data_IF_821815954375
#
_entry.id   IF_821815954375
#
_cell.length_a   1.000
_cell.length_b   1.000
_cell.length_c   1.000
_cell.angle_alpha   90.00
_cell.angle_beta   90.00
_cell.angle_gamma   90.00
#
_symmetry.space_group_name_H-M   'P 1'
#
loop_
_entity.id
_entity.type
_entity.pdbx_description
1 polymer ?
#
# COMPACT_ATOMS: atom_id res chain seq x y z
N UNK A 1 -21.22 -22.30 2.35
CA UNK A 1 -20.16 -20.66 2.00
C UNK A 1 -19.17 -20.93 0.84
N UNK A 2 -19.58 -20.62 -0.33
CA UNK A 2 -18.25 -20.72 -1.50
C UNK A 2 -17.31 -19.76 -0.88
N UNK A 3 -16.07 -20.18 -0.98
CA UNK A 3 -15.24 -19.55 -0.73
C UNK A 3 -14.29 -19.20 -2.51
N UNK A 4 -14.65 -18.43 -3.28
CA UNK A 4 -14.48 -17.74 -4.31
C UNK A 4 -12.71 -18.64 -4.37
N UNK A 5 -12.32 -19.33 -5.64
CA UNK A 5 -10.95 -19.88 -5.65
C UNK A 5 -10.36 -18.62 -6.02
N UNK A 6 -10.04 -17.55 -6.40
CA UNK A 6 -9.37 -16.49 -6.29
C UNK A 6 -8.83 -15.82 -5.15
N UNK A 7 -9.24 -16.17 -4.11
CA UNK A 7 -8.99 -15.72 -2.71
C UNK A 7 -8.12 -16.30 -2.60
N UNK A 8 -7.87 -17.67 -2.84
CA UNK A 8 -6.23 -17.83 -2.51
C UNK A 8 -5.14 -18.34 -3.64
N UNK A 9 -4.93 -16.99 -4.34
CA UNK A 9 -3.92 -16.94 -4.40
C UNK A 9 -2.69 -17.22 -3.51
N UNK A 10 -1.99 -18.20 -3.99
CA UNK A 10 -0.60 -19.29 -3.19
C UNK A 10 -0.05 -18.57 -2.70
N UNK A 11 0.10 -17.20 -2.26
CA UNK A 11 1.38 -16.44 -1.79
C UNK A 11 0.74 -14.93 -1.40
N UNK A 12 -0.20 -15.64 -0.01
CA UNK A 12 -0.54 -14.26 0.59
C UNK A 12 0.47 -14.12 1.53
N UNK A 13 1.19 -12.80 1.54
CA UNK A 13 2.60 -12.52 2.40
C UNK A 13 1.99 -12.96 4.26
N UNK A 14 3.10 -13.51 4.82
CA UNK A 14 3.32 -13.89 5.79
C UNK A 14 3.76 -12.80 6.48
N UNK A 15 3.09 -11.42 6.67
CA UNK A 15 3.41 -10.92 7.62
C UNK A 15 2.73 -10.77 9.00
N UNK A 16 3.11 -10.98 9.50
CA UNK A 16 2.98 -10.79 11.28
C UNK A 16 1.16 -11.60 11.86
N UNK A 17 1.91 -13.00 11.87
CA UNK A 17 1.14 -13.65 13.29
C UNK A 17 -0.31 -14.03 13.79
N UNK A 18 -1.21 -13.71 12.95
CA UNK A 18 -2.05 -13.98 12.72
C UNK A 18 -2.56 -15.06 11.14
N UNK A 19 -2.77 -15.74 10.75
CA UNK A 19 -3.69 -16.31 9.91
C UNK A 19 -4.70 -16.27 9.72
N UNK A 20 -5.45 -15.24 8.80
CA UNK A 20 -7.14 -14.77 8.74
C UNK A 20 -7.27 -16.21 8.26
N UNK A 21 -8.09 -16.83 8.95
CA UNK A 21 -8.87 -18.00 8.72
C UNK A 21 -10.72 -17.10 8.59
N UNK A 22 -10.61 -16.21 7.35
CA UNK A 22 -12.16 -15.95 7.18
C UNK A 22 -13.05 -17.42 7.05
N UNK A 23 -13.44 -17.81 8.65
CA UNK A 23 -14.56 -18.72 8.69
C UNK A 23 -15.46 -17.64 9.45
N UNK A 24 -16.03 -16.89 8.53
CA UNK A 24 -17.56 -16.25 9.14
C UNK A 24 -18.61 -17.49 9.30
N UNK A 25 -18.66 -17.89 10.76
CA UNK A 25 -19.82 -18.77 10.86
C UNK A 25 -21.35 -17.61 10.89
N UNK A 26 -22.47 -17.80 10.30
CA UNK A 26 -23.66 -17.54 10.12
C UNK A 26 -24.46 -18.63 10.80
N UNK A 27 -25.14 -17.78 11.82
CA UNK A 27 -25.85 -18.70 12.72
C UNK A 27 -27.27 -17.98 12.60
N UNK A 28 -28.58 -18.10 12.71
CA UNK A 28 -29.69 -17.86 12.51
C UNK A 28 -29.84 -17.18 11.75
N UNK A 29 -28.96 -16.80 10.60
CA UNK A 29 -29.00 -15.57 9.84
C UNK A 29 -27.87 -14.60 10.24
N UNK A 30 -27.69 -14.86 11.50
CA UNK A 30 -26.75 -13.58 11.89
C UNK A 30 -25.28 -13.74 11.91
N UNK A 31 -24.24 -13.00 11.05
CA UNK A 31 -22.74 -12.76 11.72
C UNK A 31 -22.81 -13.53 13.22
N UNK A 32 -22.31 -14.24 13.70
CA UNK A 32 -21.69 -14.91 15.13
C UNK A 32 -20.53 -15.55 15.37
N UNK A 33 -19.71 -15.43 14.11
CA UNK A 33 -18.54 -16.03 14.79
C UNK A 33 -17.53 -15.19 13.47
N UNK A 34 -16.19 -14.80 13.72
CA UNK A 34 -15.23 -14.32 13.14
C UNK A 34 -14.11 -14.77 13.81
N UNK A 35 -13.33 -16.01 13.26
CA UNK A 35 -12.18 -16.65 14.32
C UNK A 35 -10.68 -16.11 13.57
N UNK A 36 -10.25 -15.60 14.67
CA UNK A 36 -8.83 -15.47 14.02
C UNK A 36 -7.80 -17.22 14.46
N UNK A 37 -6.92 -17.33 13.85
CA UNK A 37 -5.75 -18.77 14.58
C UNK A 37 -5.32 -18.11 14.81
N UNK A 38 -4.39 -17.75 15.86
CA UNK A 38 -3.48 -17.23 16.74
C UNK A 38 -2.15 -18.25 16.23
N UNK A 39 -1.02 -17.77 15.84
CA UNK A 39 -0.05 -19.25 15.14
C UNK A 39 0.89 -19.82 16.29
N UNK A 40 0.97 -18.79 17.52
CA UNK A 40 1.49 -19.38 18.73
C UNK A 40 1.39 -20.20 19.85
N UNK A 41 -0.41 -20.07 19.60
CA UNK A 41 -1.21 -20.73 20.40
C UNK A 41 -1.85 -21.67 20.23
N UNK A 42 -1.81 -21.28 19.09
CA UNK A 42 -3.65 -22.49 18.21
C UNK A 42 -4.83 -22.09 18.86
N UNK A 43 -5.00 -20.93 19.35
CA UNK A 43 -6.13 -20.93 20.11
C UNK A 43 -7.07 -20.10 18.54
N UNK A 44 -8.23 -20.33 18.73
CA UNK A 44 -9.08 -19.71 18.13
C UNK A 44 -10.06 -18.54 18.97
N UNK A 45 -9.45 -17.64 18.20
CA UNK A 45 -9.56 -16.32 18.81
C UNK A 45 -11.21 -15.31 18.47
N UNK A 46 -12.31 -15.58 18.90
CA UNK A 46 -13.23 -14.66 18.62
C UNK A 46 -13.35 -13.25 18.91
N UNK A 47 -13.21 -12.41 18.02
CA UNK A 47 -12.86 -11.14 18.09
C UNK A 47 -14.52 -10.48 17.47
N UNK A 48 -15.52 -10.24 18.41
CA UNK A 48 -16.92 -9.27 17.50
C UNK A 48 -16.94 -8.54 18.74
N UNK A 49 -16.97 -7.10 17.95
CA UNK A 49 -17.73 -6.32 18.41
C UNK A 49 -18.36 -5.51 17.42
N UNK A 50 -19.57 -5.75 16.81
CA UNK A 50 -20.68 -5.04 16.21
C UNK A 50 -20.65 -3.83 17.18
N UNK A 51 -20.25 -2.48 16.82
CA UNK A 51 -21.15 -1.18 17.37
C UNK A 51 -21.70 -0.16 16.55
N UNK A 52 -21.81 -0.57 15.20
CA UNK A 52 -23.10 0.43 15.18
C UNK A 52 -24.13 0.14 15.41
N UNK A 53 -24.97 1.14 16.36
CA UNK A 53 -26.56 0.58 16.68
C UNK A 53 -27.50 0.20 15.73
N UNK A 54 -27.23 -0.50 14.73
CA UNK A 54 -27.81 -0.83 13.43
C UNK A 54 -28.58 -2.00 13.31
N UNK A 55 -28.82 -2.84 12.47
CA UNK A 55 -30.02 -3.61 12.02
C UNK A 55 -29.26 -4.80 12.07
N UNK A 56 -29.34 -6.00 12.06
CA UNK A 56 -28.24 -7.36 11.72
C UNK A 56 -28.25 -7.31 10.49
N UNK A 57 -27.05 -7.59 9.92
CA UNK A 57 -27.44 -8.30 8.71
C UNK A 57 -27.64 -9.41 8.94
N UNK A 58 -28.22 -10.00 7.70
CA UNK A 58 -28.35 -11.15 7.62
C UNK A 58 -28.05 -11.87 6.24
N UNK A 59 -27.37 -12.42 6.62
CA UNK A 59 -26.58 -13.59 5.75
C UNK A 59 -27.45 -14.86 5.49
N UNK A 60 -27.97 -15.63 4.29
CA UNK A 60 -28.20 -17.22 3.99
C UNK A 60 -27.42 -17.71 3.35
N UNK A 61 -26.51 -19.08 4.23
CA UNK A 61 -25.43 -19.58 3.95
C UNK A 61 -25.35 -20.29 2.28
N UNK A 62 -26.40 -20.33 1.57
CA UNK A 62 -25.97 -20.91 0.37
C UNK A 62 -26.17 -19.81 -0.56
N UNK A 63 -26.30 -18.27 0.00
CA UNK A 63 -26.33 -17.37 -0.65
C UNK A 63 -25.77 -16.19 -0.43
N UNK A 64 -24.05 -16.54 0.00
CA UNK A 64 -23.30 -15.72 0.67
C UNK A 64 -21.44 -16.33 -0.48
N UNK A 65 -21.12 -15.23 -1.07
CA UNK A 65 -19.72 -15.61 -1.50
C UNK A 65 -18.82 -14.52 -1.38
N UNK A 66 -18.04 -14.83 -0.68
CA UNK A 66 -16.30 -14.00 -0.95
C UNK A 66 -15.86 -13.93 -2.07
N UNK A 67 -16.02 -12.30 -2.48
CA UNK A 67 -15.14 -11.95 -3.76
C UNK A 67 -13.89 -11.55 -3.47
N UNK A 68 -13.41 -10.84 -2.52
CA UNK A 68 -12.08 -10.87 -2.41
C UNK A 68 -12.00 -10.67 -0.68
N UNK A 69 -10.93 -10.32 -0.41
CA UNK A 69 -10.74 -9.95 1.64
C UNK A 69 -11.60 -8.44 1.77
N UNK A 70 -12.05 -7.63 0.92
CA UNK A 70 -13.13 -6.52 1.14
C UNK A 70 -14.24 -6.38 0.92
N UNK A 71 -14.78 -7.62 -0.40
CA UNK A 71 -16.05 -7.88 -1.02
C UNK A 71 -16.68 -8.85 -0.58
N UNK A 72 -17.99 -8.67 -0.19
CA UNK A 72 -18.38 -10.04 0.08
C UNK A 72 -20.34 -9.86 -0.41
N UNK A 73 -20.96 -10.70 -1.41
CA UNK A 73 -22.39 -10.45 -1.82
C UNK A 73 -22.96 -11.84 -1.61
N UNK A 74 -24.23 -11.60 -0.97
CA UNK A 74 -25.30 -12.18 -1.43
C UNK A 74 -25.93 -12.04 -2.49
N UNK A 75 -27.21 -12.79 -2.91
CA UNK A 75 -28.09 -12.60 -4.37
C UNK A 75 -28.64 -11.14 -4.40
N UNK A 76 -28.63 -9.93 -3.62
CA UNK A 76 -29.22 -8.78 -4.16
C UNK A 76 -28.22 -7.82 -3.65
N UNK A 77 -26.94 -7.88 -2.86
CA UNK A 77 -26.69 -6.89 -2.23
C UNK A 77 -25.05 -7.25 -2.57
N UNK A 78 -24.30 -5.99 -2.55
CA UNK A 78 -22.58 -6.06 -2.19
C UNK A 78 -22.31 -5.15 -1.14
N UNK A 79 -21.81 -6.07 -0.06
CA UNK A 79 -20.97 -5.50 1.15
C UNK A 79 -19.86 -5.01 0.54
N UNK A 80 -18.80 -3.81 1.16
CA UNK A 80 -17.26 -3.81 1.54
C UNK A 80 -17.12 -4.09 2.82
N UNK A 81 -16.07 -4.97 3.09
CA UNK A 81 -15.96 -4.95 4.38
C UNK A 81 -14.72 -4.41 5.28
N UNK A 82 -14.56 -3.77 6.42
CA UNK A 82 -13.82 -2.92 7.21
C UNK A 82 -13.39 -3.32 8.09
N UNK A 83 -12.10 -3.28 8.77
CA UNK A 83 -11.82 -3.75 9.63
C UNK A 83 -10.79 -1.95 10.55
N UNK A 84 -11.46 -1.40 11.38
CA UNK A 84 -11.03 -0.86 12.48
C UNK A 84 -10.03 -1.22 13.72
N UNK A 85 -9.17 -1.00 14.00
CA UNK A 85 -8.23 -1.39 14.75
C UNK A 85 -7.62 0.02 15.71
N UNK A 86 -8.39 0.47 16.61
CA UNK A 86 -7.69 1.13 18.11
C UNK A 86 -6.73 0.40 19.14
N UNK A 87 -6.44 0.91 19.74
CA UNK A 87 -5.06 0.69 21.02
C UNK A 87 -5.95 -0.30 21.55
N UNK A 88 -7.25 0.09 21.95
CA UNK A 88 -8.21 -0.81 23.29
C UNK A 88 -9.12 -1.65 22.49
N UNK A 89 -9.29 -1.87 21.19
CA UNK A 89 -10.82 -2.31 20.30
C UNK A 89 -10.63 -2.44 18.67
N UNK A 90 -11.07 -3.58 17.91
CA UNK A 90 -10.68 -3.84 17.19
C UNK A 90 -12.37 -3.90 16.80
N UNK A 91 -13.21 -3.46 15.92
CA UNK A 91 -14.24 -2.99 15.16
C UNK A 91 -14.12 -3.62 13.41
N UNK A 92 -15.38 -4.51 13.05
CA UNK A 92 -15.62 -4.72 12.06
C UNK A 92 -16.67 -4.69 11.55
N UNK A 93 -16.90 -4.31 10.36
CA UNK A 93 -17.93 -3.27 9.54
C UNK A 93 -18.21 -4.20 8.18
N UNK A 94 -19.69 -4.55 8.25
CA UNK A 94 -20.20 -4.48 6.68
C UNK A 94 -21.05 -3.29 6.35
N UNK A 95 -20.61 -2.52 5.43
CA UNK A 95 -21.41 -1.65 4.91
C UNK A 95 -21.81 -1.68 3.24
N UNK A 96 -22.93 -2.00 2.85
CA UNK A 96 -23.60 -2.02 1.92
C UNK A 96 -22.97 -1.49 0.90
N UNK A 97 -22.68 -1.54 -0.21
CA UNK A 97 -22.68 -0.56 -1.93
C UNK A 97 -23.66 0.16 -2.38
N UNK A 98 -24.18 1.16 -1.72
CA UNK A 98 -25.54 2.06 -2.22
C UNK A 98 -25.12 2.33 -3.72
N UNK A 99 -24.50 1.70 -4.16
CA UNK A 99 -24.63 1.66 -6.17
C UNK A 99 -25.56 0.91 -6.50
N UNK A 100 -26.09 0.98 -8.06
CA UNK A 100 -26.92 -0.05 -8.76
C UNK A 100 -24.95 -0.90 -9.10
N UNK A 101 -25.04 -2.05 -8.03
CA UNK A 101 -23.74 -2.80 -8.85
C UNK A 101 -24.65 -3.88 -10.18
N UNK A 102 -23.31 -3.88 -11.00
CA UNK A 102 -23.85 -5.21 -12.15
C UNK A 102 -23.23 -6.03 -11.21
N UNK A 103 -23.78 -7.56 -10.69
CA UNK A 103 -23.34 -8.67 -9.87
C UNK A 103 -23.01 -9.72 -11.14
N UNK A 104 -23.16 -9.22 -12.64
CA UNK A 104 -22.93 -10.57 -13.53
C UNK A 104 -20.84 -10.18 -13.86
N UNK A 105 -20.86 -8.40 -14.14
CA UNK A 105 -19.56 -8.18 -14.21
C UNK A 105 -18.82 -7.80 -13.24
N UNK A 106 -19.46 -7.74 -12.14
CA UNK A 106 -18.12 -8.02 -10.77
C UNK A 106 -17.34 -8.36 -10.71
N UNK A 107 -15.95 -7.91 -10.74
CA UNK A 107 -14.84 -8.34 -10.48
C UNK A 107 -13.78 -7.57 -9.47
N UNK A 108 -13.29 -8.48 -8.38
CA UNK A 108 -11.84 -7.70 -8.03
C UNK A 108 -10.70 -7.64 -8.84
N UNK A 109 -10.05 -6.10 -8.43
CA UNK A 109 -9.06 -5.74 -9.30
C UNK A 109 -7.89 -6.04 -8.47
N UNK A 110 -8.10 -5.75 -7.27
CA UNK A 110 -7.30 -6.43 -5.80
C UNK A 110 -8.27 -6.88 -4.59
N UNK A 111 -7.41 -7.15 -3.52
CA UNK A 111 -7.73 -6.94 -2.12
C UNK A 111 -8.93 -5.86 -2.17
N UNK A 112 -8.61 -4.88 -2.29
CA UNK A 112 -9.37 -3.34 -1.62
C UNK A 112 -9.96 -2.80 -2.71
N UNK A 113 -9.83 -3.46 -3.96
CA UNK A 113 -10.55 -2.28 -5.21
C UNK A 113 -11.21 -3.49 -5.70
N UNK A 114 -12.34 -2.87 -6.41
CA UNK A 114 -12.96 -3.99 -7.50
C UNK A 114 -13.71 -2.62 -8.69
N UNK A 115 -14.31 -3.24 -9.25
CA UNK A 115 -15.03 -3.03 -11.04
C UNK A 115 -16.23 -3.64 -10.63
N UNK A 116 -17.19 -3.31 -11.67
CA UNK A 116 -17.97 -3.35 -12.36
C UNK A 116 -17.89 -3.13 -13.74
N UNK A 117 -18.70 -3.37 -15.01
CA UNK A 117 -19.30 -2.93 -16.42
C UNK A 117 -19.26 -1.39 -15.91
N UNK A 118 -19.67 -0.86 -15.19
CA UNK A 118 -20.16 0.81 -15.02
C UNK A 118 -19.46 1.49 -13.86
N UNK A 119 -18.79 1.03 -12.88
CA UNK A 119 -17.92 1.60 -11.66
C UNK A 119 -17.30 0.50 -11.12
N UNK A 120 -16.27 1.78 -10.48
CA UNK A 120 -14.88 0.66 -9.38
C UNK A 120 -15.39 1.07 -8.06
N UNK A 121 -15.14 0.71 -7.18
CA UNK A 121 -15.48 0.27 -5.95
C UNK A 121 -13.68 0.14 -4.89
N UNK A 122 -14.51 0.54 -3.48
CA UNK A 122 -13.32 0.48 -2.38
C UNK A 122 -13.98 -0.30 -1.66
N UNK A 123 -13.41 -1.30 -1.38
CA UNK A 123 -14.19 -2.28 -0.29
C UNK A 123 -14.49 -1.70 1.28
N UNK A 124 -13.06 -1.09 1.81
CA UNK A 124 -13.70 -0.82 3.07
C UNK A 124 -14.63 0.64 3.07
N UNK A 125 -15.93 0.39 3.71
CA UNK A 125 -16.84 1.44 3.51
C UNK A 125 -17.54 1.16 2.30
N UNK A 126 -17.60 0.52 1.68
CA UNK A 126 -18.13 0.26 0.47
C UNK A 126 -18.53 1.46 -0.28
N UNK A 127 -16.97 1.87 -0.81
CA UNK A 127 -17.02 3.09 -1.38
C UNK A 127 -17.25 3.34 -3.29
N UNK A 128 -18.01 4.03 -3.73
CA UNK A 128 -18.11 3.83 -4.69
C UNK A 128 -16.81 4.68 -5.19
N UNK A 129 -16.40 4.53 -6.56
CA UNK A 129 -15.15 5.76 -7.05
C UNK A 129 -16.07 6.04 -8.53
N UNK A 130 -15.98 7.46 -8.46
CA UNK A 130 -16.50 7.79 -9.83
C UNK A 130 -15.40 8.10 -10.40
N UNK A 131 -15.16 7.18 -11.00
CA UNK A 131 -14.22 7.42 -12.21
C UNK A 131 -14.36 6.11 -13.71
N UNK A 132 -14.10 6.75 -14.98
CA UNK A 132 -14.44 5.78 -16.13
C UNK A 132 -13.38 4.79 -16.19
N UNK A 133 -12.01 5.25 -15.51
CA UNK A 133 -11.09 4.35 -15.30
C UNK A 133 -10.13 4.09 -14.25
N UNK A 134 -9.91 2.82 -13.45
CA UNK A 134 -8.98 3.01 -12.54
C UNK A 134 -8.01 1.54 -12.76
N UNK A 135 -6.89 1.69 -12.74
CA UNK A 135 -5.78 0.73 -12.19
C UNK A 135 -5.34 0.52 -10.74
N UNK A 136 -5.25 -0.63 -10.20
CA UNK A 136 -3.93 -0.84 -9.32
C UNK A 136 -2.96 0.01 -9.25
N UNK A 137 -2.18 0.86 -8.62
CA UNK A 137 -0.77 1.20 -8.84
C UNK A 137 0.11 0.30 -8.75
N UNK A 138 0.75 0.40 -9.77
CA UNK A 138 2.10 -0.79 -9.34
C UNK A 138 3.42 -0.09 -9.69
N UNK A 139 4.65 0.07 -8.72
CA UNK A 139 5.65 0.71 -9.32
C UNK A 139 6.79 -0.55 -10.07
N UNK A 140 6.50 -0.15 -11.48
CA UNK A 140 7.12 -1.06 -12.34
C UNK A 140 8.84 -1.16 -12.22
N UNK A 141 9.10 0.28 -11.58
CA UNK A 141 10.23 0.31 -11.51
C UNK A 141 11.11 -0.71 -10.21
N UNK A 142 10.11 -0.60 -9.34
CA UNK A 142 10.86 -1.86 -8.01
C UNK A 142 10.45 -3.45 -8.90
N UNK A 143 9.48 -3.33 -9.50
CA UNK A 143 9.20 -5.49 -10.29
C UNK A 143 10.59 -5.19 -10.90
N UNK A 144 11.30 -4.12 -12.31
CA UNK A 144 12.49 -4.47 -12.85
C UNK A 144 13.63 -4.76 -11.92
N UNK A 145 13.14 -4.07 -11.02
CA UNK A 145 14.52 -3.91 -9.89
C UNK A 145 14.56 -5.22 -9.35
N UNK A 146 13.43 -5.93 -8.67
CA UNK A 146 13.44 -7.09 -8.12
C UNK A 146 13.85 -8.51 -8.91
N UNK A 147 13.21 -8.17 -10.04
CA UNK A 147 13.11 -9.24 -11.38
C UNK A 147 14.57 -9.21 -11.65
N UNK A 148 15.54 -8.25 -11.66
CA UNK A 148 17.04 -8.41 -11.53
C UNK A 148 17.27 -9.26 -10.93
N UNK A 149 17.21 -8.88 -9.70
CA UNK A 149 17.61 -9.34 -8.39
C UNK A 149 17.38 -10.90 -7.86
N UNK A 150 16.00 -11.37 -7.90
CA UNK A 150 15.57 -12.53 -7.92
C UNK A 150 14.46 -13.17 -8.59
N UNK A 151 15.64 -13.31 -10.12
CA UNK A 151 15.35 -13.98 -11.40
C UNK A 151 14.42 -15.20 -11.41
N UNK A 152 14.57 -16.20 -9.62
CA UNK A 152 14.11 -17.83 -9.46
C UNK A 152 12.84 -17.46 -9.15
N UNK A 153 12.28 -15.56 -8.31
CA UNK A 153 10.90 -15.88 -7.98
C UNK A 153 10.08 -14.80 -8.73
N UNK A 154 10.01 -14.96 -9.85
CA UNK A 154 9.19 -14.00 -11.23
C UNK A 154 7.70 -14.40 -10.41
N UNK A 155 7.10 -13.91 -9.63
CA UNK A 155 5.95 -13.74 -9.19
C UNK A 155 4.90 -12.98 -9.91
N UNK A 156 3.67 -13.86 -10.58
CA UNK A 156 2.40 -12.81 -11.12
C UNK A 156 2.47 -11.63 -10.86
N UNK A 157 2.64 -10.59 -11.67
CA UNK A 157 1.99 -9.24 -11.48
C UNK A 157 1.13 -9.20 -10.67
N UNK A 158 0.03 -9.63 -10.84
CA UNK A 158 -1.69 -10.12 -10.35
C UNK A 158 -1.09 -10.19 -9.30
N UNK A 159 -0.44 -10.93 -8.92
CA UNK A 159 -0.34 -11.10 -7.17
C UNK A 159 0.56 -10.41 -6.30
N UNK A 160 1.12 -9.25 -6.99
CA UNK A 160 2.08 -8.37 -6.62
C UNK A 160 0.90 -7.17 -5.66
N UNK A 161 0.19 -7.14 -7.24
CA UNK A 161 -0.63 -5.65 -6.79
C UNK A 161 -2.13 -5.66 -6.49
N UNK A 162 -2.27 -7.17 -5.87
CA UNK A 162 -3.27 -7.69 -5.05
C UNK A 162 -3.16 -6.88 -3.31
N UNK A 163 -2.47 -6.35 -2.87
CA UNK A 163 -2.69 -6.05 -1.99
C UNK A 163 -2.67 -4.44 -1.65
N UNK A 164 -2.76 -3.80 -2.73
CA UNK A 164 -2.13 -2.43 -3.11
C UNK A 164 -3.24 -1.36 -2.42
N UNK A 165 -3.05 -0.58 -1.89
CA UNK A 165 -4.08 0.46 -1.47
C UNK A 165 -4.03 1.29 -1.76
N UNK A 166 -3.21 1.77 -3.30
CA UNK A 166 -3.20 2.88 -4.28
C UNK A 166 -3.99 2.27 -5.32
N UNK A 167 -4.30 3.07 -5.74
CA UNK A 167 -5.45 3.05 -7.17
C UNK A 167 -4.98 4.88 -8.18
N UNK A 168 -5.10 4.06 -9.15
CA UNK A 168 -4.81 5.41 -10.01
C UNK A 168 -5.74 5.84 -11.40
N UNK A 169 -6.82 6.89 -11.95
CA UNK A 169 -6.85 7.14 -13.33
C UNK A 169 -5.82 8.02 -13.80
N UNK A 170 -6.68 8.69 -14.85
CA UNK A 170 -6.12 9.20 -15.80
C UNK A 170 -5.44 10.65 -14.91
N UNK A 171 -5.76 10.82 -13.99
CA UNK A 171 -5.52 12.58 -13.34
C UNK A 171 -5.86 12.66 -11.73
N UNK A 172 -5.92 11.30 -11.41
CA UNK A 172 -6.09 11.56 -10.06
C UNK A 172 -5.38 10.23 -9.21
N UNK A 173 -4.96 10.34 -7.76
CA UNK A 173 -4.99 9.77 -7.25
C UNK A 173 -5.65 9.11 -5.83
N UNK A 174 -6.00 7.78 -5.93
CA UNK A 174 -6.57 7.06 -5.10
C UNK A 174 -5.87 6.47 -3.78
N UNK A 175 -5.95 6.92 -2.73
CA UNK A 175 -5.49 6.51 -1.37
C UNK A 175 -6.36 5.45 -0.71
N UNK A 176 -6.78 4.36 -0.34
CA UNK A 176 -7.57 4.03 0.69
C UNK A 176 -9.34 4.27 -0.10
N UNK A 177 -9.33 4.49 -1.33
CA UNK A 177 -10.81 4.79 -1.79
C UNK A 177 -10.67 6.16 -1.78
N UNK A 178 -10.01 7.27 -1.51
CA UNK A 178 -9.61 8.38 -0.94
C UNK A 178 -9.26 9.15 -1.97
N UNK A 179 -9.96 9.61 -3.20
CA UNK A 179 -8.86 10.81 -3.88
C UNK A 179 -7.84 11.58 -3.11
N UNK A 180 -6.76 11.29 -3.48
CA UNK A 180 -5.61 12.58 -2.90
C UNK A 180 -5.57 13.78 -4.02
N UNK A 181 -6.07 15.21 -3.53
CA UNK A 181 -5.82 16.15 -4.46
C UNK A 181 -4.16 16.88 -4.62
N UNK A 182 -3.58 16.48 -3.70
CA UNK A 182 -2.18 17.10 -3.15
C UNK A 182 -1.38 16.16 -3.82
N UNK A 183 -1.49 14.66 -4.71
CA UNK A 183 -0.88 13.99 -5.33
C UNK A 183 -1.18 13.77 -7.13
N UNK A 184 0.14 14.32 -7.76
CA UNK A 184 -0.23 14.61 -9.19
C UNK A 184 -0.33 12.86 -9.83
N UNK A 185 -0.39 12.30 -10.83
CA UNK A 185 -0.92 11.41 -11.07
C UNK A 185 0.66 10.54 -11.72
N UNK A 186 1.35 11.19 -12.17
CA UNK A 186 2.69 11.39 -12.31
C UNK A 186 3.45 10.39 -11.35
N UNK A 187 3.01 10.61 -9.96
CA UNK A 187 3.50 9.67 -8.37
C UNK A 187 4.35 8.44 -9.31
N UNK A 188 5.54 8.67 -9.38
CA UNK A 188 6.20 7.24 -9.13
C UNK A 188 6.96 6.88 -7.72
N UNK A 189 6.97 5.60 -7.55
CA UNK A 189 8.01 5.41 -6.21
C UNK A 189 9.53 5.49 -6.70
N UNK A 190 9.96 5.85 -5.51
CA UNK A 190 11.55 6.00 -6.30
C UNK A 190 12.38 5.04 -5.31
N UNK A 191 12.30 4.80 -4.09
CA UNK A 191 12.58 3.34 -3.61
C UNK A 191 11.27 2.68 -2.49
N UNK A 192 12.19 1.99 -1.58
CA UNK A 192 10.81 1.35 -0.43
C UNK A 192 10.09 2.17 0.44
N UNK A 193 10.82 3.18 0.66
CA UNK A 193 10.19 4.33 1.45
C UNK A 193 9.84 5.51 0.93
N UNK A 194 10.17 6.08 -0.26
CA UNK A 194 9.87 7.02 -1.30
C UNK A 194 9.65 7.18 -2.32
N UNK A 195 8.44 8.28 -2.61
CA UNK A 195 7.68 8.36 -3.68
C UNK A 195 7.96 9.84 -3.93
N UNK A 196 7.74 9.87 -5.82
CA UNK A 196 7.76 11.20 -5.88
C UNK A 196 6.88 11.54 -7.20
N UNK A 197 5.88 12.75 -7.34
CA UNK A 197 5.26 13.30 -8.36
C UNK A 197 6.27 14.12 -9.05
N UNK A 198 5.87 14.98 -10.02
CA UNK A 198 6.39 16.06 -11.35
C UNK A 198 6.62 17.23 -10.40
N UNK A 199 6.24 17.51 -8.96
CA UNK A 199 6.38 18.44 -8.27
C UNK A 199 6.51 18.41 -6.91
N UNK A 200 6.64 17.08 -6.34
CA UNK A 200 6.60 16.60 -4.66
C UNK A 200 7.43 15.37 -4.65
N UNK A 201 8.27 15.29 -3.53
CA UNK A 201 8.65 13.81 -3.03
C UNK A 201 7.63 13.69 -1.79
N UNK A 202 7.09 12.27 -1.64
CA UNK A 202 6.63 11.43 -0.63
C UNK A 202 6.96 10.71 0.39
N UNK A 203 6.72 10.58 1.54
CA UNK A 203 7.34 9.81 2.78
C UNK A 203 6.12 8.27 2.38
N UNK A 204 7.02 6.99 2.42
CA UNK A 204 5.98 6.19 2.50
C UNK A 204 6.06 4.88 3.14
N UNK A 205 5.55 4.62 4.26
CA UNK A 205 5.52 4.25 5.74
C UNK A 205 4.46 2.71 5.83
N UNK A 206 4.12 2.20 4.76
CA UNK A 206 3.22 1.00 4.25
C UNK A 206 1.99 1.59 4.78
N UNK A 207 2.00 2.57 5.40
CA UNK A 207 0.21 3.22 5.50
C UNK A 207 -0.12 4.21 5.43
N UNK A 208 0.88 4.92 4.41
CA UNK A 208 0.48 6.47 4.60
C UNK A 208 1.60 7.25 3.90
N UNK A 209 1.29 7.98 2.83
CA UNK A 209 1.72 8.45 1.96
C UNK A 209 2.20 9.87 2.21
N UNK A 210 2.60 10.63 2.84
CA UNK A 210 2.81 12.30 3.45
C UNK A 210 3.99 12.73 2.61
N UNK A 211 3.57 13.78 2.01
CA UNK A 211 4.40 15.19 1.35
C UNK A 211 5.27 15.36 2.51
N UNK A 212 6.80 15.67 1.61
CA UNK A 212 7.76 16.39 2.70
C UNK A 212 8.16 17.30 1.92
N UNK A 213 7.58 18.42 3.25
CA UNK A 213 7.51 20.01 2.88
C UNK A 213 9.52 20.58 2.60
N UNK A 214 9.74 21.52 1.81
CA UNK A 214 10.82 21.85 1.63
C UNK A 214 11.65 21.26 1.17
N UNK A 215 11.28 19.75 0.00
CA UNK A 215 12.10 19.31 -0.31
C UNK A 215 12.47 19.94 -1.51
N UNK A 216 13.93 20.01 -2.00
CA UNK A 216 14.09 20.95 -3.46
C UNK A 216 13.78 19.78 -4.61
N UNK A 217 12.62 19.67 -5.34
CA UNK A 217 12.00 18.72 -5.96
C UNK A 217 13.18 18.76 -7.61
N UNK A 218 13.54 19.96 -7.85
CA UNK A 218 14.13 20.11 -9.14
C UNK A 218 15.76 19.75 -9.24
N UNK A 219 15.67 19.65 -7.70
CA UNK A 219 17.60 18.89 -7.44
C UNK A 219 17.79 17.19 -6.95
N UNK A 220 16.27 16.93 -7.36
CA UNK A 220 16.15 15.71 -6.65
C UNK A 220 16.93 14.30 -7.25
N UNK A 221 17.82 13.79 -6.66
CA UNK A 221 18.54 12.41 -7.07
C UNK A 221 18.39 11.67 -6.20
N UNK A 222 17.98 10.57 -6.78
CA UNK A 222 17.93 9.09 -6.47
C UNK A 222 18.81 8.19 -7.09
N UNK A 223 18.84 7.05 -6.55
CA UNK A 223 19.53 5.71 -6.83
C UNK A 223 19.07 4.77 -5.69
N UNK A 224 19.25 3.55 -6.29
CA UNK A 224 18.86 2.33 -5.70
C UNK A 224 19.79 1.10 -5.91
N UNK A 225 20.46 0.79 -5.06
CA UNK A 225 21.55 0.06 -4.57
C UNK A 225 21.50 -1.31 -3.51
N UNK A 226 22.36 -2.27 -4.00
CA UNK A 226 22.35 -3.20 -3.42
C UNK A 226 23.31 -3.52 -2.15
N UNK A 227 23.81 -3.86 -0.96
CA UNK A 227 24.86 -4.50 -0.71
C UNK A 227 23.83 -4.82 0.31
N UNK A 228 24.87 -6.51 0.24
CA UNK A 228 24.77 -7.78 1.36
C UNK A 228 22.91 -8.00 0.49
N UNK A 229 22.45 -7.87 -0.08
CA UNK A 229 21.24 -8.40 -0.66
C UNK A 229 20.16 -7.71 0.02
N UNK A 230 20.77 -6.56 0.74
CA UNK A 230 19.56 -5.31 1.02
C UNK A 230 19.27 -4.42 0.11
N UNK A 231 18.27 -4.00 -0.27
CA UNK A 231 18.14 -2.71 -1.20
C UNK A 231 18.24 -1.42 -0.43
N UNK A 232 19.36 -0.38 -0.93
CA UNK A 232 19.42 0.73 0.09
C UNK A 232 19.21 1.85 -1.37
N UNK A 233 18.38 2.81 -0.85
CA UNK A 233 18.52 3.82 -1.88
C UNK A 233 18.79 5.23 -1.03
N UNK A 234 19.63 6.00 -1.75
CA UNK A 234 19.49 7.04 -1.55
C UNK A 234 18.48 8.35 -2.18
N UNK A 235 17.76 9.50 -1.73
CA UNK A 235 16.60 10.02 -1.94
C UNK A 235 17.51 11.35 -1.95
N UNK A 236 17.29 12.65 -2.41
CA UNK A 236 18.22 13.24 -1.95
C UNK A 236 18.19 14.49 -2.56
N UNK A 237 18.25 16.21 -2.59
CA UNK A 237 18.13 16.93 -3.05
C UNK A 237 19.43 18.12 -2.86
N UNK A 238 19.77 19.16 -3.25
CA UNK A 238 20.32 19.79 -3.12
C UNK A 238 21.45 20.07 -1.37
N UNK A 239 20.40 20.09 -0.84
CA UNK A 239 20.68 20.35 0.51
C UNK A 239 21.02 19.89 1.62
N UNK A 240 19.97 18.26 1.56
CA UNK A 240 20.65 17.23 2.04
C UNK A 240 19.42 16.00 2.06
N UNK A 241 20.04 14.81 2.02
CA UNK A 241 19.40 13.38 2.26
C UNK A 241 17.60 13.85 2.96
N UNK A 242 17.05 12.93 2.00
CA UNK A 242 15.38 12.94 2.32
C UNK A 242 15.06 12.50 3.63
N UNK A 243 15.68 11.58 4.28
CA UNK A 243 15.26 11.11 5.73
C UNK A 243 16.03 12.80 6.42
N UNK A 244 16.39 13.44 6.42
CA UNK A 244 16.76 14.47 7.28
C UNK A 244 15.57 15.43 7.30
N UNK A 245 15.02 15.65 6.55
CA UNK A 245 13.25 16.10 6.65
C UNK A 245 12.54 15.98 7.23
N UNK A 246 12.79 14.29 8.09
CA UNK A 246 11.58 14.30 9.18
C UNK A 246 12.39 14.43 10.44
N UNK A 247 13.01 14.58 10.95
CA UNK A 247 13.65 14.62 12.21
C UNK A 247 14.40 16.27 12.38
N UNK A 248 14.11 17.21 11.73
CA UNK A 248 14.85 18.32 11.23
C UNK A 248 16.29 17.83 11.64
N UNK A 249 17.54 16.77 11.34
CA UNK A 249 18.27 16.63 11.33
C UNK A 249 19.40 17.18 10.44
N UNK A 250 20.74 17.59 10.85
CA UNK A 250 21.60 17.84 9.82
C UNK A 250 22.43 16.22 9.26
N UNK A 251 22.49 16.64 8.27
CA UNK A 251 23.47 15.29 7.56
C UNK A 251 24.20 14.19 8.75
N UNK A 252 24.51 13.56 9.16
CA UNK A 252 25.71 12.91 10.06
C UNK A 252 27.02 12.91 9.04
N UNK A 253 28.31 13.73 9.27
CA UNK A 253 29.43 14.24 8.30
C UNK A 253 30.10 12.51 7.81
N UNK A 254 30.77 11.68 8.76
CA UNK A 254 31.25 10.01 8.85
C UNK A 254 30.43 9.39 8.06
N UNK A 255 29.49 9.14 8.54
CA UNK A 255 28.62 8.03 8.18
C UNK A 255 27.91 8.32 6.97
N UNK A 256 27.12 9.41 6.29
CA UNK A 256 26.49 9.51 5.53
C UNK A 256 27.55 10.03 3.76
N UNK A 257 28.90 11.10 4.24
CA UNK A 257 29.32 10.59 3.38
C UNK A 257 29.96 9.76 2.80
N UNK A 258 30.45 8.51 3.77
CA UNK A 258 31.08 7.47 3.29
C UNK A 258 29.68 6.35 2.59
N UNK A 259 28.62 6.36 3.54
CA UNK A 259 27.17 5.40 2.75
C UNK A 259 26.80 6.15 1.61
N UNK A 260 27.43 7.44 1.16
CA UNK A 260 26.64 8.10 -0.24
C UNK A 260 27.86 7.79 -1.64
N UNK A 261 29.25 8.14 -0.75
CA UNK A 261 30.29 8.02 -1.61
C UNK A 261 30.06 7.29 -3.40
N UNK A 262 29.91 6.21 -3.23
CA UNK A 262 29.46 5.90 -4.68
C UNK A 262 29.40 6.68 -5.73
N UNK A 263 27.15 7.01 -4.77
CA UNK A 263 26.76 7.58 -5.74
C UNK A 263 27.18 8.37 -6.14
N UNK A 264 27.51 9.56 -5.49
CA UNK A 264 27.92 11.11 -5.58
C UNK A 264 29.21 10.70 -6.16
N UNK A 265 30.08 9.76 -6.58
CA UNK A 265 31.59 9.82 -7.49
C UNK A 265 30.75 9.71 -8.81
N UNK A 266 29.88 8.15 -8.59
CA UNK A 266 29.45 8.29 -10.06
C UNK A 266 28.54 8.95 -10.87
N UNK A 267 28.04 10.15 -10.24
CA UNK A 267 27.39 11.50 -10.62
C UNK A 267 28.05 12.41 -10.43
N UNK A 268 29.55 12.47 -10.24
CA UNK A 268 30.22 13.70 -10.26
C UNK A 268 30.56 13.96 -11.38
N UNK A 269 30.63 15.64 -11.59
CA UNK A 269 30.21 16.66 -12.68
C UNK A 269 28.79 16.48 -13.71
N UNK A 270 27.54 15.35 -12.93
CA UNK A 270 26.44 15.45 -13.60
C UNK A 270 25.16 16.27 -12.93
N UNK A 271 25.75 16.84 -11.44
CA UNK A 271 24.77 17.04 -10.90
C UNK A 271 26.22 18.19 -10.08
N UNK A 272 25.28 19.63 -9.71
CA UNK A 272 26.11 21.11 -9.47
C UNK A 272 26.58 20.43 -7.84
N UNK A 273 27.96 21.48 -7.79
CA UNK A 273 28.88 21.10 -7.11
C UNK A 273 28.35 22.21 -5.04
N UNK A 274 27.00 22.32 -5.78
CA UNK A 274 26.75 22.60 -4.18
C UNK A 274 25.71 21.92 -3.45
N UNK A 275 25.70 20.71 -4.07
CA UNK A 275 25.06 19.55 -3.35
C UNK A 275 25.78 19.47 -1.86
N UNK A 276 25.05 19.24 -1.07
CA UNK A 276 25.31 18.91 0.07
C UNK A 276 26.80 18.10 0.80
N UNK A 277 26.56 16.99 -0.04
CA UNK A 277 27.54 16.60 0.16
C UNK A 277 29.11 16.73 -0.69
N UNK A 278 29.21 17.41 -1.58
CA UNK A 278 30.94 18.32 -1.99
C UNK A 278 31.15 19.33 -1.14
N UNK A 279 30.00 20.10 -0.12
CA UNK A 279 30.42 20.57 0.88
C UNK A 279 31.13 19.84 1.94
N UNK A 280 30.28 18.68 2.43
CA UNK A 280 30.67 17.79 3.53
C UNK A 280 32.43 17.35 2.98
N UNK A 281 32.53 16.73 1.88
CA UNK A 281 33.53 16.42 1.08
C UNK A 281 35.35 17.40 1.85
N UNK A 282 34.77 18.60 1.42
CA UNK A 282 35.26 19.60 1.28
C UNK A 282 35.67 20.15 2.76
N UNK A 283 34.81 19.96 4.04
CA UNK A 283 35.12 19.36 5.21
C UNK A 283 36.16 18.67 5.85
N UNK A 284 35.62 17.46 5.62
CA UNK A 284 36.38 16.36 5.75
C UNK A 284 37.94 16.63 5.62
N UNK A 285 37.95 17.09 3.80
CA UNK A 285 39.70 17.03 3.61
C UNK A 285 40.27 17.98 4.37
N UNK A 286 39.70 19.39 5.21
CA UNK A 286 40.39 19.95 5.81
C UNK A 286 40.53 19.55 7.38
N UNK A 287 39.90 18.79 7.86
CA UNK A 287 40.35 18.30 9.29
C UNK A 287 41.23 16.36 9.21
N UNK A 288 41.49 16.86 8.13
CA UNK A 288 42.60 15.46 8.09
C UNK A 288 44.13 16.06 7.68
#
# INVERSE_FOLDING_TARGET
MKISSYLLHKNTPSCRETQIIPTITIKDNRLVENYYVDFKTKAKVNRFINNQKGDPIFFNEDDCEWLSPTFIRNNNTLYGFSLIEKSNSVKLFFTEVKAQVDFYSFEPIGRFYAKDKNHFYYGPGAKKIKEDYLELFFDETYRDDWNKLYPERNVPLKNKLWNSNIAVSKDKVYWKGLLKKDIHPSLKRINQFYWADDYSVFEYDLQRLKKIEEFDRPTLVYNNFIINNSMHGLVSDIHKPAYCYYDDRQPNKKYDFKSFKPLFEDLRGSISNEYWWYKMEKEIEKDE
#
